data_IF_304486472170
#
_entry.id   IF_304486472170
#
_cell.length_a   1.000
_cell.length_b   1.000
_cell.length_c   1.000
_cell.angle_alpha   90.00
_cell.angle_beta   90.00
_cell.angle_gamma   90.00
#
_symmetry.space_group_name_H-M   'P 1'
#
loop_
_entity.id
_entity.type
_entity.pdbx_description
1 polymer ?
#
# COMPACT_ATOMS: atom_id res chain seq x y z
N UNK A 1 -39.74 -41.80 -28.83
CA UNK A 1 -39.52 -42.34 -27.57
C UNK A 1 -37.92 -42.20 -27.22
N UNK A 2 -37.77 -40.90 -27.27
CA UNK A 2 -36.53 -39.68 -26.63
C UNK A 2 -36.24 -40.00 -24.65
N UNK A 3 -35.27 -41.22 -24.75
CA UNK A 3 -35.28 -41.30 -23.01
C UNK A 3 -34.74 -40.17 -22.57
N UNK A 4 -34.59 -39.63 -21.53
CA UNK A 4 -34.00 -38.64 -20.61
C UNK A 4 -33.45 -39.54 -19.97
N UNK A 5 -32.07 -38.92 -20.15
CA UNK A 5 -30.83 -39.06 -19.29
C UNK A 5 -30.65 -38.27 -17.74
N UNK A 6 -31.25 -38.69 -16.89
CA UNK A 6 -31.15 -37.84 -15.87
C UNK A 6 -29.88 -38.15 -15.41
N UNK A 7 -29.23 -36.73 -15.24
CA UNK A 7 -27.69 -35.96 -14.40
C UNK A 7 -27.86 -36.37 -13.35
N UNK A 8 -27.26 -37.53 -12.63
CA UNK A 8 -27.04 -37.41 -11.22
C UNK A 8 -26.46 -36.13 -10.79
N UNK A 9 -27.23 -35.55 -10.57
CA UNK A 9 -25.90 -34.61 -9.74
C UNK A 9 -25.62 -35.07 -8.18
N UNK A 10 -24.28 -34.98 -8.07
CA UNK A 10 -24.00 -35.57 -6.54
C UNK A 10 -24.61 -34.40 -5.50
N UNK A 11 -25.30 -35.03 -4.43
CA UNK A 11 -25.94 -34.14 -3.21
C UNK A 11 -24.29 -33.58 -2.68
N UNK A 12 -24.16 -32.23 -1.75
CA UNK A 12 -23.54 -31.59 -1.64
C UNK A 12 -22.89 -32.40 -0.05
N UNK A 13 -22.05 -32.79 0.15
CA UNK A 13 -21.85 -34.15 1.70
C UNK A 13 -22.31 -33.01 2.64
N UNK A 14 -23.07 -34.05 3.66
CA UNK A 14 -23.45 -32.96 4.48
C UNK A 14 -22.82 -32.64 5.51
N UNK A 15 -22.99 -31.64 5.62
CA UNK A 15 -21.86 -30.75 6.99
C UNK A 15 -21.54 -31.87 8.06
N UNK A 16 -20.72 -32.36 8.03
CA UNK A 16 -19.63 -32.80 9.63
C UNK A 16 -19.78 -31.91 10.45
N UNK A 17 -20.97 -31.48 10.95
CA UNK A 17 -20.34 -29.96 12.14
C UNK A 17 -19.43 -29.92 12.54
N UNK A 18 -18.45 -29.09 12.14
CA UNK A 18 -17.56 -28.18 12.51
C UNK A 18 -18.19 -27.04 13.66
N UNK A 19 -18.12 -27.92 15.08
CA UNK A 19 -18.48 -26.95 16.32
C UNK A 19 -17.10 -26.28 16.59
N UNK A 20 -16.91 -25.57 15.71
CA UNK A 20 -15.41 -24.67 15.76
C UNK A 20 -15.91 -23.21 16.46
N UNK A 21 -16.36 -22.79 17.57
CA UNK A 21 -16.39 -22.10 18.45
C UNK A 21 -15.86 -20.68 17.49
N UNK A 22 -16.77 -20.31 16.64
CA UNK A 22 -16.04 -18.58 16.57
C UNK A 22 -16.69 -18.32 17.68
N UNK A 23 -15.29 -17.64 18.32
CA UNK A 23 -15.15 -16.50 19.15
C UNK A 23 -15.18 -15.00 19.08
N UNK A 24 -16.82 -14.97 18.77
CA UNK A 24 -17.41 -13.86 18.21
C UNK A 24 -17.04 -12.99 19.45
N UNK A 25 -15.47 -11.99 19.03
CA UNK A 25 -15.80 -10.79 19.99
C UNK A 25 -16.58 -10.38 20.08
N UNK A 26 -17.52 -10.57 20.71
CA UNK A 26 -18.85 -9.30 20.83
C UNK A 26 -17.97 -7.70 21.97
N UNK A 27 -18.16 -7.07 21.72
CA UNK A 27 -17.78 -5.80 22.34
C UNK A 27 -17.45 -4.72 21.55
N UNK A 28 -16.32 -3.57 22.35
CA UNK A 28 -15.54 -2.95 21.70
C UNK A 28 -14.27 -3.63 21.13
N UNK A 29 -13.84 -4.94 21.58
CA UNK A 29 -12.31 -5.41 20.82
C UNK A 29 -12.82 -5.79 19.16
N UNK A 30 -14.09 -6.47 19.18
CA UNK A 30 -14.51 -7.25 17.94
C UNK A 30 -14.85 -5.86 17.08
N UNK A 31 -15.30 -4.79 17.81
CA UNK A 31 -15.18 -3.72 16.50
C UNK A 31 -14.08 -3.06 16.32
N UNK A 32 -12.74 -2.85 17.00
CA UNK A 32 -11.43 -2.19 16.52
C UNK A 32 -10.92 -3.48 15.44
N UNK A 33 -11.03 -5.03 16.33
CA UNK A 33 -10.48 -5.52 15.13
C UNK A 33 -11.07 -6.05 13.55
N UNK A 34 -12.57 -5.89 13.61
CA UNK A 34 -13.27 -5.47 12.22
C UNK A 34 -12.62 -4.20 11.57
N UNK A 35 -12.83 -2.99 12.19
CA UNK A 35 -11.83 -1.81 11.95
C UNK A 35 -10.23 -1.92 11.47
N UNK A 36 -9.69 -3.13 11.68
CA UNK A 36 -8.55 -2.94 11.55
C UNK A 36 -8.33 -3.96 10.19
N UNK A 37 -9.25 -4.90 10.24
CA UNK A 37 -9.60 -5.53 8.78
C UNK A 37 -9.78 -5.29 7.86
N UNK A 38 -11.11 -3.67 8.09
CA UNK A 38 -11.62 -3.13 7.27
C UNK A 38 -10.37 -2.06 6.22
N UNK A 39 -9.58 -1.64 6.93
CA UNK A 39 -8.87 -0.43 6.62
C UNK A 39 -7.17 -1.15 6.65
N UNK A 40 -7.27 -2.41 6.52
CA UNK A 40 -5.73 -3.13 6.57
C UNK A 40 -5.08 -2.56 6.89
N UNK A 41 -4.76 -1.97 8.08
CA UNK A 41 -4.40 -1.35 8.57
C UNK A 41 -2.69 -1.74 8.67
N UNK A 42 -2.55 -3.26 9.05
CA UNK A 42 -0.99 -3.87 8.96
C UNK A 42 -0.64 -3.58 7.58
N UNK A 43 -0.97 -3.29 6.83
CA UNK A 43 -0.07 -2.94 5.54
C UNK A 43 0.06 -1.22 5.48
N UNK A 44 0.20 -0.48 6.32
CA UNK A 44 0.38 1.17 6.24
C UNK A 44 1.83 1.08 6.10
N UNK A 45 2.58 -0.12 7.04
CA UNK A 45 4.02 0.42 7.54
C UNK A 45 4.63 0.94 6.77
N UNK A 46 4.62 0.16 5.52
CA UNK A 46 5.42 0.91 4.38
C UNK A 46 5.17 2.40 3.43
N UNK A 47 3.51 2.92 3.32
CA UNK A 47 3.36 4.11 3.63
C UNK A 47 3.21 5.46 4.46
N UNK A 48 3.63 4.91 5.36
CA UNK A 48 4.07 5.29 6.88
C UNK A 48 5.88 5.82 6.74
N UNK A 49 6.24 4.95 6.35
CA UNK A 49 8.05 5.21 6.09
C UNK A 49 8.27 5.50 4.76
N UNK A 50 7.94 6.09 3.78
CA UNK A 50 7.75 6.67 2.33
C UNK A 50 7.52 8.15 2.58
N UNK A 51 6.47 8.35 3.93
CA UNK A 51 6.24 9.90 3.71
C UNK A 51 7.36 10.26 5.28
N UNK A 52 7.67 9.14 6.03
CA UNK A 52 8.63 9.79 7.18
C UNK A 52 10.12 9.92 6.23
N UNK A 53 10.43 9.58 5.28
CA UNK A 53 11.93 9.22 4.74
C UNK A 53 11.83 10.98 3.97
N UNK A 54 10.79 11.17 3.66
CA UNK A 54 10.86 12.48 2.89
C UNK A 54 10.96 13.34 3.82
N UNK A 55 10.06 13.35 5.44
CA UNK A 55 10.55 14.45 6.60
C UNK A 55 11.93 14.50 6.45
N UNK A 56 12.66 13.67 7.08
CA UNK A 56 13.85 12.65 7.58
C UNK A 56 14.93 13.67 6.19
N UNK A 57 15.03 13.18 4.76
CA UNK A 57 15.38 14.07 4.26
C UNK A 57 15.39 15.70 3.98
N UNK A 58 13.72 16.31 3.91
CA UNK A 58 13.89 17.50 3.63
C UNK A 58 14.56 18.11 4.98
N UNK A 59 14.48 17.65 6.25
CA UNK A 59 14.85 18.24 7.30
C UNK A 59 16.56 18.47 7.69
N UNK A 60 17.18 17.47 6.81
CA UNK A 60 18.42 17.19 6.75
C UNK A 60 19.22 18.22 6.06
N UNK A 61 18.58 18.61 4.93
CA UNK A 61 18.79 19.68 3.75
C UNK A 61 18.19 20.98 3.92
N UNK A 62 19.24 22.09 4.19
CA UNK A 62 19.61 23.20 4.48
C UNK A 62 18.00 24.06 3.10
N UNK A 63 18.36 23.51 1.59
CA UNK A 63 17.54 23.89 0.67
C UNK A 63 15.97 24.22 0.91
N UNK A 64 15.55 23.14 2.12
CA UNK A 64 14.07 23.37 2.40
C UNK A 64 13.78 24.08 4.08
N UNK A 65 14.46 24.74 3.90
CA UNK A 65 14.33 25.80 5.08
C UNK A 65 12.98 26.65 5.10
N UNK A 66 12.31 26.60 4.06
CA UNK A 66 11.42 27.78 3.80
C UNK A 66 10.44 26.99 4.16
N UNK A 67 10.55 25.22 4.27
CA UNK A 67 9.64 24.55 4.15
C UNK A 67 8.77 24.17 5.29
N UNK A 68 7.31 24.26 5.63
CA UNK A 68 6.90 24.07 6.90
C UNK A 68 7.51 22.89 8.18
N UNK A 69 7.39 21.34 7.29
CA UNK A 69 8.29 20.13 7.33
C UNK A 69 9.59 20.84 8.32
N UNK A 70 10.48 21.37 7.86
CA UNK A 70 11.49 21.65 8.09
C UNK A 70 11.43 22.47 9.60
N UNK A 71 10.03 23.70 9.84
CA UNK A 71 10.16 24.53 11.11
C UNK A 71 9.50 23.70 12.39
N UNK A 72 8.90 22.78 12.01
CA UNK A 72 8.21 21.99 12.62
C UNK A 72 8.56 20.91 13.60
N UNK A 73 8.37 20.76 15.15
CA UNK A 73 9.16 19.61 15.70
C UNK A 73 8.83 18.29 15.21
N UNK A 74 10.32 17.29 15.12
CA UNK A 74 10.61 16.33 14.50
C UNK A 74 9.16 15.33 14.87
N UNK A 75 8.65 14.95 15.99
CA UNK A 75 8.11 14.22 16.61
C UNK A 75 6.82 14.74 16.14
N UNK A 76 6.06 15.78 15.89
CA UNK A 76 4.94 16.61 15.12
C UNK A 76 4.97 16.13 13.55
N UNK A 77 6.09 16.59 12.90
CA UNK A 77 5.61 15.65 11.27
C UNK A 77 5.68 14.86 11.24
N UNK A 78 6.95 13.49 12.38
CA UNK A 78 6.31 11.93 11.85
C UNK A 78 4.78 11.92 11.83
N UNK A 79 4.89 12.21 13.25
CA UNK A 79 3.16 12.18 13.57
C UNK A 79 2.08 12.19 12.44
N UNK A 80 2.13 13.42 12.56
CA UNK A 80 1.41 14.12 11.22
C UNK A 80 0.96 13.36 10.32
N UNK A 81 2.35 13.06 9.43
CA UNK A 81 3.21 12.04 8.05
C UNK A 81 1.95 10.85 8.35
N UNK A 82 2.54 9.93 9.62
CA UNK A 82 1.73 9.22 9.80
C UNK A 82 0.47 8.83 9.64
N UNK A 83 -0.21 9.49 10.40
CA UNK A 83 -2.26 9.61 10.22
C UNK A 83 -1.99 10.33 8.43
N UNK A 84 -1.22 10.89 8.18
CA UNK A 84 -1.65 11.72 6.59
C UNK A 84 -2.09 10.57 6.00
N UNK A 85 -0.29 9.25 6.17
CA UNK A 85 -0.45 8.00 5.63
C UNK A 85 -1.25 6.90 5.62
N UNK A 86 -1.68 6.47 7.17
CA UNK A 86 -2.58 5.48 7.64
C UNK A 86 -3.81 6.03 6.75
N UNK A 87 -3.95 7.40 7.02
CA UNK A 87 -6.09 7.60 6.62
C UNK A 87 -5.95 7.51 5.47
N UNK A 88 -5.03 7.94 4.36
CA UNK A 88 -5.35 8.03 2.86
C UNK A 88 -5.86 5.99 2.63
N UNK A 89 -4.41 5.60 2.97
CA UNK A 89 -4.28 3.91 3.05
C UNK A 89 -5.74 3.17 3.95
N UNK A 90 -6.14 3.68 4.73
CA UNK A 90 -7.40 3.39 5.26
C UNK A 90 -8.51 3.72 4.25
N UNK A 91 -9.02 5.24 3.99
CA UNK A 91 -9.65 5.16 3.20
C UNK A 91 -9.89 4.30 2.00
N UNK A 92 -8.26 4.31 1.15
CA UNK A 92 -8.50 3.70 -0.33
C UNK A 92 -9.07 1.83 0.04
N UNK A 93 -8.41 1.23 1.15
CA UNK A 93 -8.79 0.03 1.46
C UNK A 93 -10.77 0.18 2.15
N UNK A 94 -10.82 0.45 2.95
CA UNK A 94 -12.21 0.89 2.99
C UNK A 94 -13.18 1.03 1.57
N UNK A 95 -12.75 2.06 0.77
CA UNK A 95 -13.70 2.51 -0.05
C UNK A 95 -13.96 1.48 -1.55
N UNK A 96 -12.41 0.77 -1.24
CA UNK A 96 -12.64 -0.56 -2.08
C UNK A 96 -13.59 -1.72 -1.53
N UNK A 97 -13.51 -2.04 -0.45
CA UNK A 97 -14.46 -3.06 0.71
C UNK A 97 -16.07 -2.04 0.04
N UNK A 98 -15.98 -1.21 -0.10
CA UNK A 98 -17.91 -1.12 -0.04
C UNK A 98 -17.69 -0.73 -1.50
N UNK A 99 -16.92 -0.83 -2.51
CA UNK A 99 -17.41 -0.57 -3.87
C UNK A 99 -17.72 -2.00 -4.85
N UNK A 100 -16.43 -2.74 -4.00
CA UNK A 100 -16.86 -4.43 -4.60
C UNK A 100 -17.64 -5.18 -3.43
N UNK A 101 -18.61 -4.47 -2.50
CA UNK A 101 -19.15 -5.28 -1.42
C UNK A 101 -20.26 -6.72 -1.97
N UNK A 102 -20.75 -5.92 -3.68
CA UNK A 102 -21.95 -6.82 -4.36
C UNK A 102 -20.91 -8.04 -4.70
N UNK A 103 -19.53 -7.79 -5.07
CA UNK A 103 -18.90 -8.45 -5.86
C UNK A 103 -18.16 -9.94 -4.59
N UNK A 104 -17.63 -8.92 -3.90
CA UNK A 104 -17.28 -9.50 -2.68
C UNK A 104 -18.33 -10.73 -1.85
N UNK A 105 -19.76 -10.58 -2.15
CA UNK A 105 -20.78 -11.35 -1.19
C UNK A 105 -20.15 -12.97 -1.73
N UNK A 106 -20.08 -12.64 -3.24
CA UNK A 106 -19.69 -14.20 -4.23
C UNK A 106 -18.61 -14.89 -4.20
N UNK A 107 -17.18 -13.89 -3.95
CA UNK A 107 -15.78 -14.39 -4.46
C UNK A 107 -15.31 -14.24 -2.76
N UNK A 108 -15.48 -13.24 -1.95
CA UNK A 108 -14.90 -13.68 -0.36
C UNK A 108 -15.82 -13.04 0.66
N UNK A 109 -17.14 -13.93 0.82
CA UNK A 109 -17.85 -13.67 2.05
C UNK A 109 -17.33 -13.21 3.49
N UNK A 110 -16.00 -13.71 3.57
CA UNK A 110 -15.16 -13.81 5.10
C UNK A 110 -15.21 -11.74 5.10
N UNK A 111 -15.23 -11.36 4.20
CA UNK A 111 -14.64 -9.84 4.41
C UNK A 111 -15.54 -9.17 4.91
N UNK A 112 -14.94 -7.96 6.28
CA UNK A 112 -16.28 -7.69 7.11
C UNK A 112 -17.24 -7.20 6.66
N UNK A 113 -17.52 -6.54 5.40
CA UNK A 113 -18.73 -6.27 4.85
C UNK A 113 -19.81 -7.40 4.42
N UNK A 114 -19.82 -8.71 3.34
CA UNK A 114 -20.49 -9.49 2.91
C UNK A 114 -20.20 -10.18 4.16
N UNK A 115 -19.52 -10.59 5.19
CA UNK A 115 -20.23 -11.21 6.20
C UNK A 115 -20.73 -10.61 7.40
N UNK A 116 -21.28 -9.76 7.03
CA UNK A 116 -22.29 -8.85 8.16
C UNK A 116 -21.44 -8.38 9.21
N UNK A 117 -20.24 -8.76 9.46
CA UNK A 117 -20.13 -7.84 10.61
C UNK A 117 -19.66 -6.59 10.73
N UNK A 118 -19.81 -5.37 9.83
CA UNK A 118 -19.98 -4.59 9.76
C UNK A 118 -21.03 -3.80 8.93
N UNK A 119 -21.91 -2.54 8.94
CA UNK A 119 -22.69 -2.45 7.87
C UNK A 119 -22.01 -1.00 7.04
N UNK A 120 -22.67 -1.17 5.63
CA UNK A 120 -22.33 0.10 4.48
C UNK A 120 -21.80 1.14 5.02
N UNK A 121 -22.89 1.86 5.62
CA UNK A 121 -22.93 2.93 6.31
C UNK A 121 -21.83 3.63 7.48
N UNK A 122 -21.78 2.17 8.44
CA UNK A 122 -20.45 2.28 9.13
C UNK A 122 -19.14 2.18 8.71
N UNK A 123 -19.27 1.33 7.42
CA UNK A 123 -18.06 1.71 6.59
C UNK A 123 -17.69 2.91 6.01
N UNK A 124 -18.50 3.18 5.38
CA UNK A 124 -18.18 4.87 4.81
C UNK A 124 -18.11 5.88 5.79
N UNK A 125 -18.54 5.66 6.81
CA UNK A 125 -18.45 6.85 8.07
C UNK A 125 -16.38 6.58 8.43
N UNK A 126 -16.43 5.23 8.59
CA UNK A 126 -14.76 4.78 8.50
C UNK A 126 -13.98 5.18 7.67
N UNK A 127 -14.26 5.14 6.57
CA UNK A 127 -13.66 5.88 5.21
C UNK A 127 -13.70 7.46 5.33
N UNK A 128 -14.63 7.89 5.06
CA UNK A 128 -14.99 9.62 5.53
C UNK A 128 -13.73 10.20 6.53
N UNK A 129 -13.84 9.50 7.92
CA UNK A 129 -12.90 9.56 8.88
C UNK A 129 -11.75 9.51 8.41
N UNK A 130 -11.20 9.02 8.20
CA UNK A 130 -9.48 8.22 7.63
C UNK A 130 -9.19 9.21 6.81
N UNK A 131 -10.06 9.59 5.65
CA UNK A 131 -9.98 10.51 4.93
C UNK A 131 -9.82 12.30 5.52
N UNK A 132 -10.55 12.58 6.41
CA UNK A 132 -10.47 14.00 6.96
C UNK A 132 -9.56 13.72 7.72
N UNK A 133 -9.34 12.66 8.58
CA UNK A 133 -8.28 12.87 9.40
C UNK A 133 -6.79 12.98 8.69
N UNK A 134 -6.54 12.47 7.66
CA UNK A 134 -5.72 12.87 7.21
C UNK A 134 -5.69 14.10 6.16
N UNK A 135 -6.27 14.51 5.73
CA UNK A 135 -6.41 16.25 5.22
C UNK A 135 -6.26 16.86 6.49
N UNK A 136 -6.68 16.78 7.40
CA UNK A 136 -6.21 17.21 8.97
C UNK A 136 -4.84 17.54 9.20
N UNK A 137 -4.27 16.15 8.67
CA UNK A 137 -2.49 16.08 9.07
C UNK A 137 -2.23 16.62 7.84
N UNK A 138 -2.79 16.52 6.45
CA UNK A 138 -1.86 16.95 5.75
C UNK A 138 -1.31 18.74 5.64
N UNK A 139 -2.34 19.23 6.35
CA UNK A 139 -2.21 21.17 6.58
C UNK A 139 -1.12 21.31 6.91
N UNK A 140 -1.05 20.40 7.47
CA UNK A 140 0.31 20.92 8.54
C UNK A 140 2.11 21.06 7.75
N UNK A 141 2.01 20.70 6.74
CA UNK A 141 2.45 20.70 5.28
C UNK A 141 2.80 21.74 4.54
N UNK A 142 1.36 22.81 4.84
CA UNK A 142 1.29 23.53 4.29
C UNK A 142 0.23 23.03 2.53
N UNK A 143 -0.24 24.29 1.52
CA UNK A 143 -1.01 24.40 1.03
C UNK A 143 -0.48 23.03 0.10
N UNK A 144 0.94 22.90 -0.44
CA UNK A 144 1.30 21.91 -1.40
C UNK A 144 0.84 20.45 -0.78
N UNK A 145 0.92 20.10 0.39
CA UNK A 145 1.04 19.20 1.06
C UNK A 145 -0.61 18.73 1.49
N UNK A 146 -1.79 19.47 1.74
CA UNK A 146 -2.76 19.43 1.42
C UNK A 146 -3.63 19.36 0.09
N UNK A 147 -2.69 20.09 -1.20
CA UNK A 147 -3.45 19.81 -2.37
C UNK A 147 -2.98 18.12 -2.82
N UNK A 148 -1.69 17.28 -2.47
CA UNK A 148 -1.29 16.46 -2.71
C UNK A 148 -1.99 15.79 -2.14
N UNK A 149 -2.51 15.79 -0.57
CA UNK A 149 -3.80 14.65 -0.40
C UNK A 149 -4.73 14.49 -0.72
N UNK A 150 -5.23 16.07 -1.41
CA UNK A 150 -6.48 15.86 -1.85
C UNK A 150 -6.52 15.19 -3.55
N UNK A 151 -5.40 15.21 -4.22
CA UNK A 151 -5.52 14.79 -5.73
C UNK A 151 -5.14 13.30 -5.16
N UNK A 152 -4.19 12.68 -4.30
CA UNK A 152 -4.43 11.22 -3.78
C UNK A 152 -5.80 10.83 -3.57
N UNK A 153 -6.50 11.13 -2.89
CA UNK A 153 -7.95 10.75 -2.44
C UNK A 153 -8.98 10.93 -3.37
N UNK A 154 -8.56 11.90 -4.39
CA UNK A 154 -9.32 11.38 -6.17
C UNK A 154 -8.65 10.65 -6.88
N UNK A 155 -7.40 10.11 -6.96
CA UNK A 155 -6.45 9.20 -7.54
C UNK A 155 -7.83 7.79 -6.73
N UNK A 156 -7.11 7.66 -5.84
CA UNK A 156 -7.91 6.35 -4.97
C UNK A 156 -9.62 6.36 -5.38
N UNK A 157 -9.86 7.59 -5.21
CA UNK A 157 -11.61 7.02 -5.62
C UNK A 157 -11.54 6.63 -6.93
N UNK A 158 -10.99 7.48 -8.12
CA UNK A 158 -10.74 6.78 -9.37
C UNK A 158 -10.41 5.40 -9.52
N UNK A 159 -9.41 5.05 -9.27
CA UNK A 159 -8.81 3.75 -9.01
C UNK A 159 -10.30 2.86 -8.56
N UNK A 160 -10.77 3.10 -7.04
CA UNK A 160 -11.69 2.58 -6.93
C UNK A 160 -12.63 1.79 -7.65
N UNK A 161 -13.49 3.46 -8.31
CA UNK A 161 -14.84 3.24 -9.05
C UNK A 161 -14.61 3.03 -10.01
N UNK A 162 -13.84 3.09 -11.28
CA UNK A 162 -13.36 3.26 -12.81
C UNK A 162 -12.30 2.15 -12.77
N UNK A 163 -10.63 2.68 -12.71
CA UNK A 163 -9.54 2.63 -13.17
C UNK A 163 -9.02 1.07 -12.78
N UNK A 164 -9.19 0.70 -11.70
CA UNK A 164 -9.56 -1.20 -11.44
C UNK A 164 -9.82 -1.75 -12.55
N UNK A 165 -10.50 -1.56 -13.33
CA UNK A 165 -11.49 -2.09 -14.39
C UNK A 165 -11.12 -1.96 -15.87
N UNK A 166 -9.82 -1.46 -16.11
CA UNK A 166 -9.08 -0.84 -16.83
C UNK A 166 -7.24 -1.29 -16.77
N UNK A 167 -6.95 -2.59 -16.74
CA UNK A 167 -5.57 -2.61 -16.06
C UNK A 167 -4.52 -2.02 -16.54
N UNK A 168 -4.50 -1.28 -17.59
CA UNK A 168 -3.53 -0.71 -17.85
C UNK A 168 -3.61 1.00 -17.05
N UNK A 169 -4.87 1.44 -16.88
CA UNK A 169 -4.91 2.71 -15.92
C UNK A 169 -5.27 2.59 -14.29
N UNK A 170 -5.66 1.08 -13.93
CA UNK A 170 -5.32 0.94 -12.93
C UNK A 170 -3.97 0.72 -12.30
N UNK A 171 -3.35 0.31 -12.67
CA UNK A 171 -1.74 -0.12 -12.88
C UNK A 171 -0.98 1.88 -12.23
N UNK A 172 -1.16 2.16 -13.81
CA UNK A 172 -0.87 3.30 -13.39
C UNK A 172 -1.36 4.19 -12.07
N UNK A 173 -2.60 4.13 -12.16
CA UNK A 173 -3.25 4.62 -10.99
C UNK A 173 -2.88 4.66 -9.85
N UNK A 174 -2.15 3.35 -9.54
CA UNK A 174 -2.15 3.04 -8.08
C UNK A 174 -0.13 3.37 -7.92
N UNK A 175 -0.04 3.45 -8.66
CA UNK A 175 1.62 3.78 -9.04
C UNK A 175 1.99 5.37 -8.52
N UNK A 176 1.24 6.23 -9.61
CA UNK A 176 1.25 7.69 -9.30
C UNK A 176 0.33 7.60 -8.05
N UNK A 177 -0.24 7.56 -7.52
CA UNK A 177 -1.19 7.31 -5.93
C UNK A 177 -0.34 6.98 -4.79
N UNK A 178 0.68 6.28 -5.20
CA UNK A 178 1.54 6.08 -4.34
C UNK A 178 2.80 6.85 -4.44
N UNK A 179 3.34 7.46 -5.18
CA UNK A 179 4.48 8.65 -5.56
C UNK A 179 3.83 9.54 -4.90
N UNK A 180 2.85 10.37 -5.57
CA UNK A 180 2.16 11.23 -4.83
C UNK A 180 2.02 11.54 -2.80
N UNK A 181 1.47 10.49 -2.32
CA UNK A 181 1.53 9.99 -1.40
C UNK A 181 3.11 10.52 -0.82
N UNK A 182 3.78 9.85 -0.79
CA UNK A 182 4.95 10.19 -0.74
C UNK A 182 5.62 11.51 -0.23
N UNK A 183 4.82 12.14 -1.07
CA UNK A 183 5.38 13.70 -1.89
C UNK A 183 4.36 15.09 -0.92
N UNK A 184 3.61 14.35 0.50
CA UNK A 184 2.90 15.37 1.17
C UNK A 184 3.47 15.97 1.67
N UNK A 185 4.72 15.22 2.68
CA UNK A 185 5.22 16.55 3.53
C UNK A 185 6.04 17.67 3.01
N UNK A 186 6.20 17.22 1.51
CA UNK A 186 7.70 18.61 0.90
C UNK A 186 7.19 18.18 -0.70
N UNK A 187 6.07 18.88 -1.28
CA UNK A 187 5.64 18.85 -2.53
C UNK A 187 6.78 19.59 -3.29
N UNK A 188 7.77 20.54 -2.93
CA UNK A 188 8.85 21.26 -3.04
C UNK A 188 10.15 19.93 -3.37
N UNK A 189 9.89 18.80 -2.43
CA UNK A 189 11.26 17.89 -2.72
C UNK A 189 11.63 17.64 -4.30
N UNK A 190 13.01 17.94 -4.50
CA UNK A 190 13.41 17.80 -5.45
C UNK A 190 14.04 16.92 -5.84
N UNK A 191 14.72 15.64 -5.10
CA UNK A 191 15.23 14.34 -5.44
C UNK A 191 14.03 13.46 -5.47
N UNK A 192 13.77 13.01 -6.67
CA UNK A 192 12.26 12.54 -6.70
C UNK A 192 12.07 11.15 -7.00
N UNK A 193 14.22 10.64 -7.29
CA UNK A 193 14.08 9.00 -7.13
C UNK A 193 13.00 7.94 -6.25
N UNK A 194 13.66 8.26 -4.82
CA UNK A 194 12.58 7.46 -3.97
C UNK A 194 11.08 7.59 -4.24
N UNK A 195 10.76 8.71 -4.75
CA UNK A 195 9.26 8.60 -5.28
C UNK A 195 9.06 8.22 -6.22
N UNK A 196 9.79 8.06 -7.25
CA UNK A 196 10.14 7.25 -8.53
C UNK A 196 10.24 5.67 -8.20
N UNK A 197 10.88 5.20 -7.31
CA UNK A 197 11.08 3.89 -6.60
C UNK A 197 9.75 3.31 -6.13
N UNK A 198 9.06 3.91 -5.53
CA UNK A 198 7.89 3.78 -4.54
C UNK A 198 7.04 3.69 -5.86
N UNK A 199 6.93 4.47 -6.33
CA UNK A 199 5.82 4.41 -7.85
C UNK A 199 5.74 2.84 -8.25
N UNK A 200 7.06 2.73 -9.09
CA UNK A 200 7.92 1.70 -9.97
C UNK A 200 7.46 0.33 -8.89
N UNK A 201 7.91 0.14 -7.80
CA UNK A 201 7.23 -0.82 -6.97
C UNK A 201 5.83 -1.25 -6.74
N UNK A 202 4.97 -0.19 -6.49
CA UNK A 202 3.54 0.14 -6.23
C UNK A 202 3.12 -0.82 -7.81
N UNK A 203 3.33 -0.17 -8.73
CA UNK A 203 2.98 -0.48 -10.18
C UNK A 203 3.23 -2.52 -10.17
N UNK A 204 4.54 -2.42 -9.82
CA UNK A 204 4.79 -3.72 -10.38
C UNK A 204 4.38 -5.32 -9.08
N UNK A 205 4.47 -4.37 -8.06
CA UNK A 205 3.24 -5.34 -7.12
C UNK A 205 1.89 -6.03 -7.59
N UNK A 206 1.24 -4.44 -7.94
CA UNK A 206 -0.12 -4.09 -8.21
C UNK A 206 -0.23 -5.00 -9.84
N UNK A 207 0.78 -5.11 -10.67
CA UNK A 207 1.04 -6.13 -11.79
C UNK A 207 1.21 -7.19 -11.34
N UNK A 208 2.15 -7.96 -10.66
CA UNK A 208 2.44 -8.96 -10.08
C UNK A 208 1.28 -9.76 -9.25
N UNK A 209 0.43 -9.07 -8.40
CA UNK A 209 -0.77 -9.46 -7.85
C UNK A 209 -2.32 -9.58 -8.99
N UNK A 210 -2.40 -8.58 -9.98
CA UNK A 210 -3.35 -8.98 -10.57
C UNK A 210 -3.17 -10.05 -11.39
N UNK A 211 -1.90 -10.42 -11.70
CA UNK A 211 -1.40 -11.97 -12.59
C UNK A 211 -2.02 -12.88 -12.35
N UNK A 212 -1.37 -12.81 -10.42
CA UNK A 212 -1.21 -14.23 -9.78
C UNK A 212 -2.70 -14.20 -8.94
N UNK A 213 -3.63 -13.14 -8.87
CA UNK A 213 -5.29 -13.56 -8.64
C UNK A 213 -5.90 -14.11 -9.67
N UNK A 214 -5.32 -13.98 -11.07
CA UNK A 214 -6.29 -14.00 -12.48
C UNK A 214 -7.12 -12.87 -12.62
N UNK A 215 -7.23 -12.11 -12.19
CA UNK A 215 -8.06 -10.87 -12.14
C UNK A 215 -9.04 -10.91 -13.73
N UNK A 216 -9.79 -10.38 -13.60
CA UNK A 216 -10.73 -10.04 -14.95
C UNK A 216 -10.96 -8.39 -14.96
N UNK A 217 -10.74 -8.07 -16.29
CA UNK A 217 -10.17 -8.56 -17.86
C UNK A 217 -8.71 -8.81 -17.47
N UNK A 218 -8.32 -9.94 -18.16
CA UNK A 218 -7.02 -10.40 -18.34
C UNK A 218 -6.10 -8.93 -19.05
N UNK A 219 -4.54 -9.10 -18.12
CA UNK A 219 -3.85 -8.34 -19.14
C UNK A 219 -3.48 -8.31 -20.17
N UNK A 220 -4.12 -8.09 -21.26
CA UNK A 220 -3.72 -7.84 -22.49
C UNK A 220 -2.02 -7.15 -22.83
N UNK A 221 -1.88 -7.72 -24.37
CA UNK A 221 -0.32 -7.06 -24.78
C UNK A 221 -0.77 -5.36 -25.06
N UNK A 222 -1.58 -5.40 -25.09
CA UNK A 222 -2.04 -3.76 -25.72
C UNK A 222 -2.24 -3.26 -24.43
N UNK A 223 -2.77 -3.84 -22.91
CA UNK A 223 -2.90 -3.18 -22.21
C UNK A 223 -1.24 -3.44 -21.13
N UNK A 224 -0.79 -4.04 -21.67
CA UNK A 224 1.04 -4.20 -20.81
C UNK A 224 1.63 -3.30 -21.70
N UNK A 225 1.71 -2.75 -22.76
CA UNK A 225 1.91 -1.42 -23.50
C UNK A 225 1.27 -0.36 -23.21
N UNK A 226 0.51 -0.16 -22.81
CA UNK A 226 -0.32 1.07 -22.17
C UNK A 226 -0.04 1.46 -21.39
N UNK A 227 -0.11 0.48 -20.04
CA UNK A 227 0.78 0.37 -18.60
C UNK A 227 2.17 1.03 -18.47
N UNK A 228 2.92 0.54 -19.68
CA UNK A 228 4.37 0.73 -19.65
C UNK A 228 4.63 2.14 -20.00
N UNK A 229 3.71 2.80 -21.29
CA UNK A 229 3.74 3.61 -21.81
C UNK A 229 3.64 5.04 -20.88
N UNK A 230 2.37 4.39 -20.02
CA UNK A 230 1.65 5.21 -18.73
C UNK A 230 3.00 5.47 -17.72
N UNK A 231 3.66 4.40 -17.23
CA UNK A 231 4.86 4.60 -16.18
C UNK A 231 5.81 5.07 -17.05
N UNK A 232 6.38 4.99 -18.29
CA UNK A 232 7.43 5.79 -18.75
C UNK A 232 6.80 7.32 -18.66
N UNK A 233 5.81 7.87 -19.13
CA UNK A 233 5.10 9.04 -18.97
C UNK A 233 5.49 9.82 -17.59
N UNK A 234 4.97 8.96 -16.58
CA UNK A 234 4.66 9.73 -14.83
C UNK A 234 5.99 9.54 -14.48
N UNK A 235 7.29 8.54 -14.97
CA UNK A 235 8.32 8.54 -14.56
C UNK A 235 9.03 9.60 -15.04
N UNK A 236 9.33 9.84 -16.43
CA UNK A 236 9.87 11.02 -16.70
C UNK A 236 9.21 12.79 -16.20
N UNK A 237 8.11 12.68 -16.22
CA UNK A 237 7.33 13.72 -15.39
C UNK A 237 8.23 14.24 -14.05
N UNK A 238 7.67 13.23 -13.34
CA UNK A 238 8.34 13.05 -11.94
C UNK A 238 9.99 13.03 -11.71
N UNK A 239 11.07 12.78 -12.60
CA UNK A 239 12.51 13.30 -12.50
C UNK A 239 12.81 14.29 -13.26
N UNK A 240 11.77 14.80 -14.26
CA UNK A 240 12.03 15.84 -14.90
C UNK A 240 11.60 16.79 -14.22
N UNK A 241 10.65 16.86 -13.74
CA UNK A 241 9.84 17.61 -12.62
C UNK A 241 11.03 18.31 -11.38
N UNK A 242 11.79 17.20 -10.77
CA UNK A 242 12.76 17.15 -10.31
C UNK A 242 13.92 17.95 -10.20
N UNK A 243 14.26 17.30 -11.61
CA UNK A 243 15.60 17.52 -12.12
C UNK A 243 15.52 19.55 -12.51
N UNK A 244 14.53 19.93 -12.74
CA UNK A 244 13.93 21.17 -13.48
C UNK A 244 14.49 22.23 -12.12
N UNK A 245 13.08 21.73 -10.73
CA UNK A 245 13.57 22.35 -9.35
C UNK A 245 14.53 22.10 -9.20
N UNK A 246 15.45 21.45 -9.38
CA UNK A 246 16.74 21.52 -8.95
C UNK A 246 17.65 22.76 -9.02
N UNK A 247 18.63 23.44 -7.90
CA UNK A 247 19.76 24.66 -7.33
C UNK A 247 20.75 23.97 -8.56
N UNK A 248 21.25 25.08 -8.81
CA UNK A 248 22.94 24.81 -9.25
C UNK A 248 23.66 24.09 -8.48
N UNK A 249 23.41 23.57 -6.69
CA UNK A 249 24.05 22.56 -6.63
C UNK A 249 23.43 21.53 -6.47
N UNK A 250 22.58 21.61 -7.53
CA UNK A 250 22.40 19.66 -8.02
C UNK A 250 21.38 19.10 -7.75
N UNK A 251 20.80 18.02 -8.25
CA UNK A 251 19.44 17.33 -7.91
C UNK A 251 20.15 15.89 -6.21
N UNK A 252 21.01 15.81 -6.01
CA UNK A 252 20.64 15.08 -4.78
C UNK A 252 21.18 15.43 -3.49
N UNK A 253 20.34 15.31 -2.46
CA UNK A 253 20.84 15.67 -1.44
C UNK A 253 21.86 16.02 -0.92
N UNK A 254 22.00 17.26 -0.18
CA UNK A 254 23.57 17.64 0.05
C UNK A 254 24.64 16.21 1.58
N UNK A 255 25.53 15.69 0.90
CA UNK A 255 26.10 14.58 1.90
C UNK A 255 26.08 13.56 1.12
N UNK A 256 25.06 12.88 0.00
CA UNK A 256 24.99 11.61 -0.99
C UNK A 256 26.11 11.28 -1.46
N UNK A 257 26.59 10.19 -1.04
CA UNK A 257 27.97 9.85 -1.53
C UNK A 257 27.70 9.01 -2.97
N UNK A 258 28.43 8.65 -3.85
CA UNK A 258 28.40 8.90 -5.35
C UNK A 258 27.67 7.47 -5.54
N UNK A 259 27.92 6.33 -4.43
CA UNK A 259 27.53 5.23 -4.61
C UNK A 259 26.25 4.88 -4.11
N UNK A 260 25.32 6.05 -3.85
CA UNK A 260 23.70 6.16 -3.00
C UNK A 260 22.90 5.21 -3.30
N UNK A 261 22.91 5.05 -4.79
CA UNK A 261 22.13 4.55 -5.61
C UNK A 261 22.38 3.16 -5.55
N UNK A 262 23.01 2.39 -5.29
CA UNK A 262 23.78 0.80 -5.11
C UNK A 262 22.62 0.25 -3.58
N UNK A 263 22.75 1.08 -3.11
CA UNK A 263 21.71 0.40 -1.69
C UNK A 263 20.10 0.11 -2.12
N UNK A 264 19.32 1.22 -2.59
CA UNK A 264 18.35 0.82 -3.00
C UNK A 264 17.90 -0.37 -4.20
N UNK A 265 18.63 -0.44 -4.72
CA UNK A 265 18.95 -1.28 -5.86
C UNK A 265 19.30 -2.38 -5.64
N UNK A 266 20.29 -2.97 -4.52
CA UNK A 266 20.51 -4.17 -4.12
C UNK A 266 19.19 -4.29 -3.12
N UNK A 267 18.75 -3.45 -2.36
CA UNK A 267 17.29 -3.95 -1.98
C UNK A 267 15.73 -4.26 -2.73
N UNK A 268 16.32 -3.51 -3.84
CA UNK A 268 14.97 -4.35 -5.10
C UNK A 268 15.62 -5.20 -5.35
N UNK A 269 16.70 -5.69 -5.83
CA UNK A 269 17.24 -7.17 -6.23
C UNK A 269 17.18 -8.72 -5.32
N UNK A 270 17.36 -7.86 -3.61
CA UNK A 270 16.70 -9.01 -2.61
C UNK A 270 15.32 -9.37 -2.67
N UNK A 271 14.58 -7.91 -3.00
CA UNK A 271 13.04 -8.13 -2.79
C UNK A 271 12.80 -8.88 -4.18
N UNK A 272 12.95 -8.78 -5.10
CA UNK A 272 12.84 -9.72 -6.37
C UNK A 272 13.05 -11.04 -6.52
N UNK A 273 14.44 -11.79 -5.61
CA UNK A 273 14.91 -13.03 -4.38
C UNK A 273 13.54 -13.30 -3.92
N UNK A 274 12.78 -12.66 -3.13
CA UNK A 274 12.07 -12.86 -1.81
C UNK A 274 10.69 -13.19 -2.68
N UNK A 275 10.36 -12.22 -3.71
CA UNK A 275 9.10 -12.96 -4.45
C UNK A 275 8.95 -14.00 -4.74
N UNK A 276 9.92 -13.77 -6.11
CA UNK A 276 10.37 -15.32 -6.89
C UNK A 276 10.10 -16.62 -5.22
N UNK A 277 10.77 -16.79 -4.24
CA UNK A 277 10.62 -17.84 -3.72
C UNK A 277 9.54 -18.00 -2.94
N UNK A 278 8.57 -16.58 -2.56
CA UNK A 278 7.37 -16.35 -2.13
C UNK A 278 6.60 -17.18 -2.96
N UNK A 279 6.83 -16.95 -4.15
CA UNK A 279 5.55 -17.60 -5.18
C UNK A 279 6.06 -18.65 -5.58
N UNK A 280 6.91 -19.15 -5.76
CA UNK A 280 7.38 -20.82 -5.95
C UNK A 280 7.05 -21.40 -4.84
N UNK A 281 7.47 -21.41 -3.34
CA UNK A 281 6.61 -21.86 -2.38
C UNK A 281 5.19 -21.65 -1.74
N UNK A 282 4.30 -20.95 -2.73
CA UNK A 282 2.77 -21.13 -2.08
C UNK A 282 2.03 -21.80 -2.92
N UNK A 283 0.84 -22.58 -2.01
CA UNK A 283 0.33 -23.84 -2.46
C UNK A 283 -0.98 -23.51 -3.56
N UNK A 284 -0.97 -22.08 -3.20
CA UNK A 284 -1.85 -21.64 -4.78
C UNK A 284 -1.46 -20.08 -4.89
N UNK A 285 -2.33 -19.79 -6.34
CA UNK A 285 -1.35 -17.89 -6.99
C UNK A 285 -2.17 -17.19 -6.15
N UNK A 286 -3.53 -17.67 -5.61
CA UNK A 286 -4.25 -16.56 -4.43
C UNK A 286 -3.24 -15.98 -3.35
N UNK A 287 -3.20 -17.55 -2.77
CA UNK A 287 -1.76 -16.95 -1.14
C UNK A 287 -0.29 -16.69 -1.79
N UNK A 288 -0.07 -16.75 -3.01
CA UNK A 288 1.28 -16.42 -3.48
C UNK A 288 1.12 -14.50 -3.76
N UNK A 289 -0.20 -14.29 -4.19
CA UNK A 289 -0.50 -12.71 -4.44
C UNK A 289 -0.78 -12.01 -3.38
N UNK A 290 -1.19 -12.69 -2.25
CA UNK A 290 -1.51 -12.03 -0.37
C UNK A 290 -0.06 -12.35 -0.58
N UNK A 291 0.41 -12.68 0.04
CA UNK A 291 2.31 -12.94 -0.03
C UNK A 291 2.74 -11.78 -0.62
N UNK A 292 3.25 -11.87 -1.32
CA UNK A 292 3.14 -10.02 -2.93
C UNK A 292 2.48 -8.97 -2.25
N UNK A 293 1.83 -9.03 -2.02
CA UNK A 293 0.83 -7.69 -1.68
C UNK A 293 1.79 -7.34 -0.22
N UNK A 294 1.51 -7.98 0.96
CA UNK A 294 2.31 -8.06 2.17
C UNK A 294 3.71 -8.04 2.35
N UNK A 295 4.32 -8.70 1.36
CA UNK A 295 6.05 -8.38 1.56
C UNK A 295 6.25 -7.44 0.56
N UNK A 296 5.40 -6.62 -0.63
CA UNK A 296 6.01 -5.29 -1.44
C UNK A 296 5.16 -4.08 -0.10
N UNK A 297 4.10 -4.29 0.79
CA UNK A 297 4.55 -3.48 1.34
C UNK A 297 4.82 -2.45 2.27
N UNK A 298 5.37 -3.85 2.97
CA UNK A 298 6.60 -3.69 3.96
C UNK A 298 7.93 -3.21 3.79
N UNK A 299 7.94 -3.67 2.54
CA UNK A 299 9.57 -3.65 1.87
C UNK A 299 10.06 -2.11 1.18
N UNK A 300 8.71 -1.51 1.30
CA UNK A 300 8.43 0.17 1.21
C UNK A 300 9.39 0.64 2.44
N UNK A 301 9.72 0.25 3.32
CA UNK A 301 10.20 0.77 4.71
C UNK A 301 11.40 0.47 4.52
N UNK A 302 12.12 -0.64 3.52
CA UNK A 302 13.25 -0.83 3.60
C UNK A 302 13.88 -0.08 2.39
N UNK A 303 13.00 0.39 1.40
CA UNK A 303 13.55 1.35 0.39
C UNK A 303 14.11 2.46 1.25
N UNK A 304 12.93 3.01 2.38
CA UNK A 304 12.66 4.17 3.04
C UNK A 304 14.54 4.27 3.72
N UNK A 305 14.81 3.11 4.33
CA UNK A 305 15.99 2.83 5.11
C UNK A 305 17.26 2.93 4.78
N UNK A 306 16.99 2.24 3.48
CA UNK A 306 18.19 2.11 2.24
C UNK A 306 18.71 3.18 1.47
N UNK A 307 17.57 4.65 1.34
CA UNK A 307 17.94 6.02 0.93
C UNK A 307 18.36 7.16 2.24
N UNK A 308 17.45 6.73 2.96
CA UNK A 308 18.37 7.72 4.32
C UNK A 308 20.03 6.75 4.70
N UNK A 309 20.24 5.35 4.76
CA UNK A 309 21.61 5.52 4.85
C UNK A 309 22.67 6.05 3.21
N UNK A 310 22.11 5.76 2.12
CA UNK A 310 22.70 6.28 0.76
C UNK A 310 22.63 7.76 1.15
N UNK A 311 22.25 8.90 2.22
CA UNK A 311 22.14 10.06 2.10
C UNK A 311 23.14 10.45 3.53
N UNK A 312 23.65 9.48 4.04
CA UNK A 312 24.30 9.56 5.46
C UNK A 312 23.30 10.15 6.71
N UNK A 313 22.22 9.65 6.90
CA UNK A 313 21.39 9.83 7.79
C UNK A 313 21.28 8.63 8.34
N UNK A 314 22.83 8.08 8.85
CA UNK A 314 22.50 6.58 9.73
C UNK A 314 21.58 5.76 10.68
N UNK A 315 21.74 7.23 10.96
CA UNK A 315 20.27 6.52 12.72
C UNK A 315 19.34 6.38 12.42
N UNK A 316 18.48 8.03 11.44
CA UNK A 316 17.55 7.51 11.12
C UNK A 316 16.78 5.97 10.16
N UNK A 317 17.80 6.04 9.00
CA UNK A 317 18.24 4.44 8.53
C UNK A 317 17.97 3.15 9.27
N UNK A 318 18.58 3.52 10.42
CA UNK A 318 18.18 2.41 11.69
C UNK A 318 16.98 2.47 12.57
N UNK A 319 16.38 3.72 12.39
CA UNK A 319 14.96 3.68 13.31
C UNK A 319 13.80 3.26 11.89
N UNK A 320 14.10 3.35 11.02
CA UNK A 320 12.99 3.02 10.05
C UNK A 320 13.79 1.35 9.57
N UNK A 321 14.90 0.68 9.68
CA UNK A 321 14.97 -0.89 9.19
C UNK A 321 14.26 -1.32 10.59
N UNK A 322 14.34 -1.00 11.58
CA UNK A 322 13.60 -1.44 13.05
C UNK A 322 12.39 -1.35 12.83
N UNK A 323 11.68 -0.31 12.60
CA UNK A 323 10.26 -0.35 12.34
C UNK A 323 9.69 -1.05 11.12
N UNK A 324 10.45 -1.38 9.97
CA UNK A 324 10.30 -2.18 9.18
C UNK A 324 9.86 -3.94 9.87
N UNK A 325 10.79 -4.05 11.02
CA UNK A 325 10.85 -4.96 11.78
C UNK A 325 9.46 -5.45 12.74
N UNK A 326 9.37 -4.08 12.95
CA UNK A 326 8.17 -3.93 13.94
C UNK A 326 6.75 -4.31 13.08
N UNK A 327 6.77 -3.99 11.85
CA UNK A 327 5.61 -3.91 10.76
C UNK A 327 6.19 -5.09 10.17
N UNK A 328 6.58 -5.94 10.75
CA UNK A 328 6.65 -7.48 9.84
C UNK A 328 6.00 -8.48 11.13
N UNK A 329 6.68 -7.89 12.47
CA UNK A 329 6.09 -8.72 13.70
C UNK A 329 4.75 -8.09 13.75
N UNK A 330 4.29 -7.14 13.88
CA UNK A 330 3.04 -6.97 13.83
C UNK A 330 1.80 -7.69 12.37
N UNK A 331 2.58 -7.44 11.57
CA UNK A 331 1.21 -8.21 10.55
C UNK A 331 1.51 -9.52 10.85
N UNK A 332 2.42 -10.05 11.24
CA UNK A 332 2.55 -11.47 11.61
C UNK A 332 1.70 -12.25 12.74
N UNK A 333 1.35 -11.31 13.92
CA UNK A 333 0.59 -11.24 14.90
C UNK A 333 -1.07 -11.10 14.63
N UNK A 334 -0.98 -10.21 13.88
CA UNK A 334 -2.17 -9.85 13.45
C UNK A 334 -2.64 -10.94 12.68
N UNK A 335 -2.10 -11.10 12.04
CA UNK A 335 -2.41 -12.90 10.80
C UNK A 335 -3.16 -13.68 11.78
N UNK A 336 -2.34 -13.97 12.48
CA UNK A 336 -2.40 -15.26 13.74
C UNK A 336 -3.67 -14.75 14.71
N UNK A 337 -3.92 -13.79 15.16
CA UNK A 337 -5.21 -12.94 15.64
C UNK A 337 -6.17 -13.28 14.83
N UNK A 338 -5.98 -12.99 13.50
CA UNK A 338 -7.67 -12.63 12.75
C UNK A 338 -7.66 -14.20 12.10
N UNK A 339 -6.35 -14.83 11.93
CA UNK A 339 -6.52 -16.56 11.36
C UNK A 339 -7.00 -17.54 12.32
N UNK A 340 -6.56 -16.75 13.72
CA UNK A 340 -7.65 -18.23 14.33
C UNK A 340 -8.95 -17.90 14.53
N UNK A 341 -9.87 -16.93 13.91
CA UNK A 341 -10.89 -16.72 13.64
C UNK A 341 -11.67 -16.92 12.43
N UNK A 342 -10.98 -17.78 11.84
CA UNK A 342 -11.37 -19.06 11.43
C UNK A 342 -10.92 -19.59 9.48
N UNK A 343 -9.78 -19.23 9.74
CA UNK A 343 -8.82 -20.81 8.70
C UNK A 343 -7.83 -20.88 9.66
N UNK A 344 -7.34 -22.37 9.59
CA UNK A 344 -6.56 -22.99 9.49
C UNK A 344 -4.93 -22.31 9.11
N UNK A 345 -3.97 -21.99 10.39
CA UNK A 345 -2.55 -21.53 9.88
C UNK A 345 -1.94 -22.29 9.24
N UNK A 346 -1.39 -21.63 7.50
CA UNK A 346 -0.79 -22.55 6.70
C UNK A 346 0.18 -21.87 6.66
N UNK A 347 1.23 -21.76 7.54
CA UNK A 347 2.80 -21.13 7.56
C UNK A 347 3.55 -22.15 7.68
N UNK A 348 3.22 -23.80 7.87
CA UNK A 348 4.13 -24.60 7.83
C UNK A 348 4.19 -25.28 6.62
N UNK A 349 4.46 -25.22 5.94
CA UNK A 349 5.00 -25.56 4.53
C UNK A 349 6.23 -24.76 3.49
#
# INVERSE_FOLDING_TARGET
>A
MIGQVALDVPRPAEDRGWNGSLVIMSGAAGRIVTALELTRLSMAFGAIADLWLIVMLARADPRYAFMPVYALPLPVSLACAAIAAIGLFAFGASLNDLLDARHDRAFAPQRPLPAGRIRGGQALVVALASLLASLAASVIFGTGGLILAVIVAGLLLLYNAAAKHVPAAGLVTIGVASAATMMIPNDQFTFTLPAWLTMTHATAIATLVYVLDGKRPQITARAGVLAGIGWIFWSMLLIGAGVARSPETGYWPAGSAWWAPVLPVVATALFGIVVVRKVRRAKSPSIAAEKVARYGALWQALYAAMWLFACGLHMAGIALGAFAGVGFLAMTVLKEILGSSGRPLEWRG
#
